data_IF_058980750502
#
_entry.id   IF_058980750502
#
_cell.length_a   1.000
_cell.length_b   1.000
_cell.length_c   1.000
_cell.angle_alpha   90.00
_cell.angle_beta   90.00
_cell.angle_gamma   90.00
#
_symmetry.space_group_name_H-M   'P 1'
#
loop_
_entity.id
_entity.type
_entity.pdbx_description
1 polymer ?
#
# COMPACT_ATOMS: atom_id res chain seq x y z
N UNK A 1 3.25 -5.83 4.65
CA UNK A 1 2.96 -7.08 4.90
C UNK A 1 1.64 -7.28 4.06
N UNK A 2 0.55 -8.78 3.73
CA UNK A 2 -0.64 -8.86 3.19
C UNK A 2 -1.42 -9.22 4.39
N UNK A 3 -3.00 -9.38 4.41
CA UNK A 3 -3.62 -9.87 5.32
C UNK A 3 -4.92 -10.24 4.35
N UNK A 4 -5.48 -11.60 4.24
CA UNK A 4 -6.14 -11.98 3.12
C UNK A 4 -7.26 -13.35 3.79
N UNK A 5 -8.43 -12.67 4.60
CA UNK A 5 -9.03 -13.43 5.23
C UNK A 5 -8.43 -14.19 6.73
N UNK A 6 -7.86 -13.37 7.56
CA UNK A 6 -6.74 -13.85 8.53
C UNK A 6 -5.65 -14.80 7.88
N UNK A 7 -5.28 -14.89 6.66
CA UNK A 7 -4.29 -15.87 6.51
C UNK A 7 -3.04 -14.41 5.73
N UNK A 8 -2.26 -14.30 7.17
CA UNK A 8 -0.67 -13.48 7.03
C UNK A 8 0.04 -13.50 5.69
N UNK A 9 0.85 -12.49 5.32
CA UNK A 9 1.67 -13.12 4.17
C UNK A 9 2.77 -11.44 4.52
N UNK A 10 3.71 -11.98 4.16
CA UNK A 10 5.30 -10.65 3.33
C UNK A 10 5.59 -11.66 1.98
N UNK A 11 5.06 -10.37 1.01
CA UNK A 11 5.42 -11.26 -0.50
C UNK A 11 6.73 -10.48 -0.87
N UNK A 12 7.25 -10.02 -0.32
CA UNK A 12 8.63 -9.18 -0.32
C UNK A 12 9.74 -9.73 0.56
N UNK A 13 9.41 -11.08 1.45
CA UNK A 13 10.21 -11.73 2.37
C UNK A 13 11.57 -11.62 1.51
N UNK A 14 12.76 -11.45 2.17
CA UNK A 14 14.33 -12.07 1.33
C UNK A 14 14.21 -10.71 -0.05
N UNK A 15 13.79 -9.70 -0.01
CA UNK A 15 13.84 -9.10 -1.24
C UNK A 15 13.57 -7.78 -1.02
N UNK A 16 13.46 -7.32 0.35
CA UNK A 16 13.55 -6.31 1.05
C UNK A 16 14.00 -5.24 0.46
N UNK A 17 13.44 -3.68 -0.04
CA UNK A 17 14.51 -2.69 -0.59
C UNK A 17 15.22 -2.03 0.76
N UNK A 18 16.57 -1.72 0.41
CA UNK A 18 17.45 -1.17 2.00
C UNK A 18 17.07 0.02 1.41
N UNK A 19 16.76 0.78 2.22
CA UNK A 19 16.86 2.89 2.09
C UNK A 19 18.24 3.01 2.59
N UNK A 20 18.43 3.65 2.14
CA UNK A 20 19.94 4.37 2.54
C UNK A 20 19.26 5.59 3.38
N UNK A 21 20.77 5.76 4.40
CA UNK A 21 20.41 6.91 5.32
C UNK A 21 20.26 8.47 4.97
N UNK A 22 20.71 8.75 3.93
CA UNK A 22 20.86 9.79 3.46
C UNK A 22 19.45 10.22 1.96
N UNK A 23 18.51 9.02 2.81
CA UNK A 23 17.31 9.44 1.69
C UNK A 23 16.03 10.20 2.96
N UNK A 24 15.64 11.27 2.51
CA UNK A 24 14.86 11.53 3.63
C UNK A 24 13.23 11.18 3.54
N UNK A 25 12.83 11.39 2.47
CA UNK A 25 11.73 11.05 1.81
C UNK A 25 11.70 9.94 1.06
N UNK A 26 10.82 8.89 1.50
CA UNK A 26 9.93 7.53 0.56
C UNK A 26 8.92 8.42 -0.55
N UNK A 27 8.80 7.82 -1.13
CA UNK A 27 7.67 8.41 -2.26
C UNK A 27 6.95 6.75 -2.88
N UNK A 28 5.64 6.81 -2.22
CA UNK A 28 4.89 5.96 -2.57
C UNK A 28 3.46 5.91 -2.93
N UNK A 29 3.33 5.02 -4.02
CA UNK A 29 2.03 5.28 -4.83
C UNK A 29 1.89 3.39 -5.17
N UNK A 30 0.20 3.59 -5.58
CA UNK A 30 -0.30 2.45 -5.78
C UNK A 30 -1.40 2.95 -7.38
N UNK A 31 -0.95 2.06 -8.12
CA UNK A 31 -2.14 2.12 -9.19
C UNK A 31 -2.52 1.09 -9.19
N UNK A 32 -4.59 1.67 -9.51
CA UNK A 32 -5.36 0.35 -9.33
C UNK A 32 -5.82 0.80 -10.88
N UNK A 33 -6.07 -0.94 -11.58
CA UNK A 33 -6.85 -1.04 -12.38
C UNK A 33 -7.52 -2.31 -12.57
N UNK A 34 -9.23 -1.30 -12.41
CA UNK A 34 -10.13 -2.11 -11.88
C UNK A 34 -10.13 -3.82 -11.16
N UNK A 35 -9.56 -4.79 -12.08
CA UNK A 35 -9.33 -6.11 -11.11
C UNK A 35 -7.84 -6.43 -10.15
N UNK A 36 -7.08 -5.44 -10.94
CA UNK A 36 -5.80 -5.74 -10.07
C UNK A 36 -4.99 -4.08 -9.18
N UNK A 37 -4.42 -4.14 -8.61
CA UNK A 37 -3.81 -2.96 -7.96
C UNK A 37 -2.26 -3.45 -7.76
N UNK A 38 -1.24 -2.55 -7.90
CA UNK A 38 0.31 -2.46 -7.97
C UNK A 38 0.87 -1.33 -7.16
N UNK A 39 1.98 -1.56 -6.45
CA UNK A 39 2.62 -0.17 -5.79
C UNK A 39 3.67 -0.10 -6.57
N UNK A 40 4.10 1.30 -6.34
CA UNK A 40 5.63 1.39 -6.78
C UNK A 40 5.96 2.59 -5.48
N UNK A 41 7.12 2.76 -5.78
CA UNK A 41 8.27 3.55 -4.81
C UNK A 41 9.24 4.55 -5.70
N UNK A 42 9.34 5.59 -5.16
CA UNK A 42 11.21 6.13 -5.65
C UNK A 42 11.62 6.51 -4.45
N UNK A 43 12.95 6.76 -4.42
CA UNK A 43 14.08 7.79 -3.64
C UNK A 43 13.82 9.19 -3.55
N UNK A 44 13.69 9.37 -4.48
CA UNK A 44 14.14 11.12 -5.17
C UNK A 44 12.93 11.42 -5.96
N UNK A 45 11.46 11.28 -5.81
CA UNK A 45 10.32 11.96 -6.49
C UNK A 45 10.23 11.84 -7.96
N UNK A 46 11.36 11.21 -8.62
CA UNK A 46 11.20 11.17 -10.19
C UNK A 46 11.61 9.86 -10.58
N UNK A 47 12.03 8.98 -10.25
CA UNK A 47 12.02 7.00 -10.67
C UNK A 47 11.43 6.77 -9.81
N UNK A 48 10.32 6.10 -10.61
CA UNK A 48 9.38 5.15 -9.65
C UNK A 48 10.21 3.54 -10.66
N UNK A 49 10.11 3.26 -9.20
CA UNK A 49 10.15 1.35 -9.12
C UNK A 49 8.77 0.92 -8.71
N UNK A 50 8.40 0.03 -9.92
CA UNK A 50 7.55 -1.16 -9.45
C UNK A 50 7.76 -2.49 -8.35
N UNK A 51 7.05 -2.22 -7.48
CA UNK A 51 7.08 -4.05 -6.68
C UNK A 51 7.03 -5.08 -7.61
N UNK A 52 7.50 -6.20 -7.43
CA UNK A 52 7.09 -6.80 -8.31
C UNK A 52 6.18 -7.96 -7.62
N UNK A 53 5.04 -7.17 -7.71
CA UNK A 53 3.62 -7.85 -6.78
C UNK A 53 2.49 -7.63 -7.66
N UNK A 54 1.45 -8.21 -8.11
CA UNK A 54 0.59 -7.92 -8.74
C UNK A 54 -0.66 -8.28 -7.26
N UNK A 55 -1.45 -7.41 -6.92
CA UNK A 55 -2.92 -7.52 -6.06
C UNK A 55 -3.93 -7.85 -6.75
N UNK A 56 -5.24 -8.83 -6.19
CA UNK A 56 -6.73 -8.45 -6.85
C UNK A 56 -7.42 -7.28 -6.38
N UNK A 57 -7.72 -6.67 -7.15
CA UNK A 57 -8.77 -5.28 -6.67
C UNK A 57 -9.90 -6.40 -5.45
N UNK A 58 -10.28 -7.07 -6.19
CA UNK A 58 -11.64 -8.07 -6.16
C UNK A 58 -11.68 -8.39 -4.42
N UNK A 59 -10.28 -8.51 -3.74
CA UNK A 59 -10.29 -8.76 -2.45
C UNK A 59 -10.49 -8.01 -1.48
N UNK A 60 -10.78 -6.50 -1.76
CA UNK A 60 -11.32 -5.51 -1.05
C UNK A 60 -12.80 -5.17 -0.88
N UNK A 61 -13.44 -5.83 -1.62
CA UNK A 61 -14.63 -5.59 -1.55
C UNK A 61 -15.73 -6.27 -0.70
N UNK A 62 -16.71 -5.97 -0.91
CA UNK A 62 -17.84 -6.47 0.26
C UNK A 62 -18.27 -8.06 -0.34
N UNK A 63 -18.00 -8.59 -1.19
CA UNK A 63 -18.55 -9.45 -1.50
C UNK A 63 -17.13 -10.72 -1.25
N UNK A 64 -16.47 -10.41 -1.15
CA UNK A 64 -15.25 -11.22 -0.96
C UNK A 64 -14.40 -11.36 0.70
N UNK A 65 -15.03 -10.69 1.45
CA UNK A 65 -14.69 -10.84 2.86
C UNK A 65 -14.91 -11.38 3.71
N UNK A 66 -14.67 -11.69 4.62
CA UNK A 66 -14.93 -13.09 5.82
C UNK A 66 -15.87 -12.25 6.85
N UNK A 67 -17.42 -12.79 7.12
CA UNK A 67 -17.99 -12.27 8.17
C UNK A 67 -19.36 -11.41 8.04
N UNK A 68 -20.12 -11.73 9.20
CA UNK A 68 -21.46 -11.16 8.99
C UNK A 68 -21.93 -9.35 8.82
N UNK A 69 -20.04 -8.38 8.26
CA UNK A 69 -20.27 -7.08 8.69
C UNK A 69 -19.51 -6.45 6.89
N UNK A 70 -20.17 -6.30 5.74
CA UNK A 70 -20.07 -6.03 4.76
C UNK A 70 -20.56 -4.99 4.22
N UNK A 71 -20.22 -3.97 4.59
CA UNK A 71 -20.80 -2.88 4.22
C UNK A 71 -20.33 -1.86 4.36
N UNK A 72 -18.61 -1.70 3.93
CA UNK A 72 -17.80 -0.32 3.87
C UNK A 72 -17.19 -0.38 2.64
N UNK A 73 -16.17 -1.03 1.90
CA UNK A 73 -15.71 -0.76 0.67
C UNK A 73 -14.21 -0.45 0.90
N UNK A 74 -13.61 -0.55 -0.26
CA UNK A 74 -11.71 -0.07 -0.48
C UNK A 74 -11.70 1.30 0.45
N UNK A 75 -10.65 1.51 1.06
CA UNK A 75 -9.93 2.42 0.98
C UNK A 75 -8.48 2.62 0.98
N UNK A 76 -8.29 3.77 1.01
CA UNK A 76 -6.34 4.33 0.50
C UNK A 76 -6.12 5.03 1.87
N UNK A 77 -5.14 5.36 1.97
CA UNK A 77 -4.58 6.17 3.30
C UNK A 77 -3.26 5.92 3.70
N UNK A 78 -2.65 6.65 4.40
CA UNK A 78 -1.35 7.01 4.82
C UNK A 78 -1.39 6.23 6.17
N UNK A 79 -0.90 5.51 6.89
CA UNK A 79 -0.38 5.08 8.39
C UNK A 79 0.70 5.16 8.86
N UNK A 80 1.25 4.97 10.10
CA UNK A 80 2.05 4.76 11.33
C UNK A 80 1.41 3.95 12.06
N UNK A 81 2.03 2.69 12.39
CA UNK A 81 2.59 1.99 13.29
C UNK A 81 3.11 2.09 14.43
N UNK A 82 3.50 1.70 15.50
CA UNK A 82 4.44 1.30 16.51
C UNK A 82 3.83 0.27 17.19
N UNK A 83 4.33 -1.09 17.50
CA UNK A 83 3.87 -1.37 18.24
C UNK A 83 4.83 -2.05 19.63
N UNK A 84 5.94 -0.96 19.99
CA UNK A 84 6.86 -1.42 20.65
C UNK A 84 6.50 0.29 21.96
N UNK A 85 5.38 1.09 21.54
CA UNK A 85 5.33 1.76 22.15
C UNK A 85 5.65 3.39 22.63
N UNK A 86 6.87 3.01 21.67
CA UNK A 86 7.66 4.54 21.64
C UNK A 86 7.47 5.81 20.75
N UNK A 87 5.77 5.91 20.17
CA UNK A 87 5.22 6.68 20.39
C UNK A 87 6.02 7.03 18.61
N UNK A 88 7.45 6.44 17.72
CA UNK A 88 7.69 6.99 17.18
C UNK A 88 6.52 7.73 16.00
N UNK A 89 7.10 8.44 15.04
CA UNK A 89 6.17 9.77 14.46
C UNK A 89 6.49 9.10 12.86
N UNK A 90 5.70 9.51 11.73
CA UNK A 90 6.09 9.25 10.83
C UNK A 90 5.25 10.43 10.16
N UNK A 91 5.77 11.50 9.38
CA UNK A 91 5.73 12.53 8.79
C UNK A 91 5.45 12.56 7.36
N UNK A 92 4.19 12.51 6.77
CA UNK A 92 3.68 13.08 5.25
C UNK A 92 3.60 13.89 4.75
N UNK A 93 4.28 14.18 3.73
CA UNK A 93 4.53 15.68 2.84
C UNK A 93 3.13 15.80 2.84
N UNK A 94 2.75 14.93 2.08
CA UNK A 94 1.74 15.00 0.91
C UNK A 94 0.64 14.06 0.89
N UNK A 95 -0.73 13.82 0.65
CA UNK A 95 -1.03 12.82 -0.06
C UNK A 95 -1.85 13.34 -1.57
N UNK A 96 -2.26 12.36 -2.76
CA UNK A 96 -2.65 12.68 -3.99
C UNK A 96 -3.20 11.53 -4.28
N UNK A 97 -5.11 11.84 -4.48
CA UNK A 97 -5.53 11.22 -5.40
C UNK A 97 -6.34 11.69 -6.61
N UNK A 98 -5.47 10.60 -7.71
CA UNK A 98 -5.99 11.13 -8.75
C UNK A 98 -6.56 9.80 -9.88
N UNK A 99 -8.38 10.09 -9.95
CA UNK A 99 -9.02 9.20 -10.70
C UNK A 99 -8.42 9.08 -11.92
N UNK A 100 -8.52 8.10 -12.81
CA UNK A 100 -8.08 7.69 -14.26
C UNK A 100 -9.39 8.33 -14.94
N UNK A 101 -8.96 9.48 -15.73
CA UNK A 101 -10.38 10.30 -16.40
C UNK A 101 -10.48 8.91 -17.96
N UNK A 102 -11.42 8.10 -17.56
CA UNK A 102 -11.83 6.97 -18.80
C UNK A 102 -12.43 8.05 -19.33
N UNK A 103 -11.88 8.66 -21.23
CA UNK A 103 -12.78 8.99 -21.89
C UNK A 103 -13.90 7.86 -22.52
#
# INVERSE_FOLDING_TARGET
>A
MTCDNFTFGQPLRGQEIKILNEVEYVYLRVEVKTHIYQYFYSLDGADWHLLPITFESYKLSDDYIQGGGFFTGAFVGMQCQDTLGSHLHADFDYFIYKPNESN
#
